data_IF_123339911259
#
_entry.id   IF_123339911259
#
_cell.length_a   1.000
_cell.length_b   1.000
_cell.length_c   1.000
_cell.angle_alpha   90.00
_cell.angle_beta   90.00
_cell.angle_gamma   90.00
#
_symmetry.space_group_name_H-M   'P 1'
#
loop_
_entity.id
_entity.type
_entity.pdbx_description
1 polymer ?
#
# COMPACT_ATOMS: atom_id res chain seq x y z
N UNK A 1 -18.98 11.50 -17.66
CA UNK A 1 -18.49 10.61 -18.35
C UNK A 1 -17.41 9.71 -17.41
N UNK A 2 -16.37 10.48 -16.70
CA UNK A 2 -15.56 10.17 -15.43
C UNK A 2 -15.92 9.26 -14.61
N UNK A 3 -17.03 9.36 -14.03
CA UNK A 3 -18.08 8.95 -12.87
C UNK A 3 -18.48 7.51 -13.62
N UNK A 4 -18.97 7.39 -14.58
CA UNK A 4 -19.41 5.81 -15.25
C UNK A 4 -18.80 5.51 -15.24
N UNK A 5 -17.37 5.17 -16.14
CA UNK A 5 -16.30 4.46 -15.79
C UNK A 5 -15.69 4.40 -14.85
N UNK A 6 -15.36 4.75 -13.81
CA UNK A 6 -14.97 4.60 -12.54
C UNK A 6 -16.42 3.89 -11.90
N UNK A 7 -17.58 4.04 -11.62
CA UNK A 7 -18.53 3.03 -11.35
C UNK A 7 -18.26 1.60 -11.67
N UNK A 8 -18.59 1.34 -12.78
CA UNK A 8 -17.62 0.41 -13.61
C UNK A 8 -16.23 -0.07 -13.02
N UNK A 9 -15.16 0.44 -13.20
CA UNK A 9 -14.07 -0.21 -12.47
C UNK A 9 -14.61 -0.67 -10.83
N UNK A 10 -15.14 -0.07 -9.95
CA UNK A 10 -15.34 0.33 -8.58
C UNK A 10 -16.27 -1.34 -8.43
N UNK A 11 -17.23 -1.24 -9.51
CA UNK A 11 -17.70 -2.67 -9.86
C UNK A 11 -16.81 -4.30 -10.14
N UNK A 12 -15.73 -3.79 -10.45
CA UNK A 12 -14.59 -4.89 -10.90
C UNK A 12 -13.89 -4.95 -9.93
N UNK A 13 -13.53 -3.85 -9.41
CA UNK A 13 -12.71 -4.15 -8.09
C UNK A 13 -13.21 -5.00 -6.91
N UNK A 14 -14.62 -5.00 -6.94
CA UNK A 14 -15.75 -5.24 -5.86
C UNK A 14 -15.99 -6.52 -6.17
N UNK A 15 -15.94 -7.68 -7.14
CA UNK A 15 -16.59 -8.79 -7.15
C UNK A 15 -16.31 -10.07 -6.70
N UNK A 16 -16.51 -10.28 -5.65
CA UNK A 16 -16.03 -11.59 -4.98
C UNK A 16 -15.83 -12.78 -5.17
N UNK A 17 -15.07 -13.07 -5.60
CA UNK A 17 -14.21 -14.43 -5.95
C UNK A 17 -13.61 -14.83 -4.57
N UNK A 18 -14.05 -15.63 -3.89
CA UNK A 18 -13.57 -16.07 -2.99
C UNK A 18 -13.15 -17.35 -2.83
N UNK A 19 -11.99 -18.20 -2.26
CA UNK A 19 -11.83 -19.57 -2.02
C UNK A 19 -12.88 -19.97 -0.99
N UNK A 20 -13.48 -21.45 -0.79
CA UNK A 20 -14.04 -22.18 0.13
C UNK A 20 -13.48 -22.23 1.87
N UNK A 21 -14.32 -21.76 2.43
CA UNK A 21 -14.16 -21.65 3.69
C UNK A 21 -13.48 -20.10 3.95
N UNK A 22 -13.98 -19.21 3.41
CA UNK A 22 -13.78 -17.72 3.51
C UNK A 22 -15.19 -16.90 3.72
N UNK A 23 -15.08 -15.86 4.50
CA UNK A 23 -16.54 -15.34 4.73
C UNK A 23 -16.80 -14.61 3.63
N UNK A 24 -18.24 -14.88 3.09
CA UNK A 24 -18.46 -14.50 1.90
C UNK A 24 -19.84 -13.52 2.31
N UNK A 25 -20.16 -12.46 0.71
CA UNK A 25 -21.43 -11.84 0.93
C UNK A 25 -20.91 -10.48 1.95
N UNK A 26 -19.86 -10.37 2.08
CA UNK A 26 -19.08 -9.05 3.14
C UNK A 26 -18.59 -8.23 1.94
N UNK A 27 -17.87 -8.26 0.59
CA UNK A 27 -17.11 -7.55 -0.03
C UNK A 27 -17.81 -5.68 -0.61
N UNK A 28 -19.33 -6.44 -1.39
CA UNK A 28 -20.23 -5.87 -1.77
C UNK A 28 -21.06 -4.62 -1.17
N UNK A 29 -20.99 -5.11 0.51
CA UNK A 29 -22.22 -4.61 1.40
C UNK A 29 -20.62 -3.40 2.02
N UNK A 30 -19.11 -3.49 1.97
CA UNK A 30 -18.49 -2.31 2.44
C UNK A 30 -18.47 -1.48 1.39
N UNK A 31 -18.52 -1.64 -0.07
CA UNK A 31 -18.47 -1.23 -0.82
C UNK A 31 -19.18 -0.24 -1.17
N UNK A 32 -20.80 -0.41 -0.85
CA UNK A 32 -21.97 0.32 -1.04
C UNK A 32 -22.16 1.30 -0.10
N UNK A 33 -21.55 0.41 1.16
CA UNK A 33 -21.18 1.67 2.63
C UNK A 33 -20.33 2.55 2.17
N UNK A 34 -19.28 2.53 2.01
CA UNK A 34 -18.28 3.72 1.68
C UNK A 34 -18.81 4.25 0.15
N UNK A 35 -19.29 4.06 -0.67
CA UNK A 35 -19.50 4.78 -1.87
C UNK A 35 -20.97 5.53 -1.54
N UNK A 36 -21.69 5.25 -1.12
CA UNK A 36 -22.19 6.06 -0.24
C UNK A 36 -22.03 7.12 0.95
N UNK A 37 -21.31 6.38 1.55
CA UNK A 37 -20.35 7.85 2.95
C UNK A 37 -19.40 8.78 1.40
N UNK A 38 -19.08 8.27 0.36
CA UNK A 38 -18.01 9.24 -0.13
C UNK A 38 -19.25 9.39 -1.39
N UNK A 39 -20.39 9.75 -1.68
CA UNK A 39 -21.22 10.69 -2.98
C UNK A 39 -20.71 10.18 -4.07
N UNK A 40 -19.13 9.73 -4.60
CA UNK A 40 -18.61 9.52 -5.67
C UNK A 40 -17.68 8.14 -5.93
N UNK A 41 -17.58 7.73 -6.89
CA UNK A 41 -16.88 6.37 -7.17
C UNK A 41 -15.57 6.32 -6.64
N UNK A 42 -15.21 5.43 -5.66
CA UNK A 42 -13.87 5.69 -4.97
C UNK A 42 -12.76 5.59 -5.53
N UNK A 43 -12.54 4.98 -6.46
CA UNK A 43 -11.31 4.55 -7.85
C UNK A 43 -10.93 6.31 -7.83
N UNK A 44 -12.27 6.37 -8.25
CA UNK A 44 -11.89 8.16 -9.60
C UNK A 44 -11.29 8.95 -7.81
N UNK A 45 -12.15 9.22 -6.71
CA UNK A 45 -11.93 10.02 -5.67
C UNK A 45 -10.61 9.38 -5.57
N UNK A 46 -9.73 8.10 -5.18
CA UNK A 46 -8.50 8.12 -5.01
C UNK A 46 -7.71 8.79 -5.88
N UNK A 47 -7.85 8.76 -7.34
CA UNK A 47 -7.16 9.14 -8.36
C UNK A 47 -7.40 10.83 -8.55
N UNK A 48 -8.34 10.78 -8.29
CA UNK A 48 -7.82 12.69 -8.15
C UNK A 48 -7.24 12.86 -7.25
N UNK A 49 -7.15 12.27 -5.91
CA UNK A 49 -6.69 12.96 -4.73
C UNK A 49 -5.09 12.94 -5.24
N UNK A 50 -4.51 11.78 -5.54
CA UNK A 50 -3.32 11.54 -5.73
C UNK A 50 -3.36 12.61 -6.73
N UNK A 51 -3.85 12.75 -8.06
CA UNK A 51 -3.52 13.58 -9.24
C UNK A 51 -3.02 15.01 -8.68
N UNK A 52 -4.12 15.55 -7.87
CA UNK A 52 -3.90 16.88 -6.86
C UNK A 52 -2.61 16.82 -6.19
N UNK A 53 -2.19 16.05 -5.35
CA UNK A 53 -1.19 16.16 -4.26
C UNK A 53 0.35 15.93 -4.65
N UNK A 54 0.59 15.06 -5.90
CA UNK A 54 1.36 14.36 -6.97
C UNK A 54 2.02 15.46 -7.67
N UNK A 55 3.03 15.94 -7.97
CA UNK A 55 3.99 16.54 -9.31
C UNK A 55 5.20 15.42 -9.41
N UNK A 56 5.50 15.56 -10.60
CA UNK A 56 6.48 15.39 -11.37
C UNK A 56 7.73 15.30 -10.32
N UNK A 57 8.59 14.18 -10.05
CA UNK A 57 9.66 14.05 -9.27
C UNK A 57 9.44 13.91 -7.88
N UNK A 58 8.18 14.14 -7.30
CA UNK A 58 7.49 14.00 -5.96
C UNK A 58 7.68 12.27 -5.36
N UNK A 59 7.83 12.05 -4.21
CA UNK A 59 8.08 10.80 -3.95
C UNK A 59 6.81 9.96 -2.93
N UNK A 60 6.68 8.68 -3.85
CA UNK A 60 5.44 8.46 -3.11
C UNK A 60 5.10 7.36 -2.42
N UNK A 61 4.99 6.79 -0.89
CA UNK A 61 5.50 5.51 0.08
C UNK A 61 4.25 4.74 -0.95
N UNK A 62 4.57 3.62 -0.87
CA UNK A 62 3.30 2.86 -1.20
C UNK A 62 4.00 1.25 -0.33
N UNK A 63 2.67 1.32 0.46
CA UNK A 63 3.49 0.04 1.48
C UNK A 63 2.21 -1.37 1.19
N UNK A 64 2.23 -2.42 0.88
CA UNK A 64 1.77 -3.40 1.34
C UNK A 64 2.36 -4.90 2.48
N UNK A 65 1.51 -5.86 2.76
CA UNK A 65 2.15 -6.59 3.72
C UNK A 65 1.48 -7.30 4.22
N UNK A 66 0.06 -8.26 3.84
CA UNK A 66 0.10 -9.11 4.62
C UNK A 66 0.15 -10.54 4.60
N UNK A 67 0.02 -11.56 5.55
CA UNK A 67 0.71 -12.81 5.74
C UNK A 67 2.24 -12.66 5.99
N UNK A 68 2.51 -13.94 7.00
CA UNK A 68 3.66 -13.98 7.72
C UNK A 68 4.29 -15.59 7.98
N UNK A 69 5.43 -15.55 8.82
CA UNK A 69 5.69 -17.17 9.14
C UNK A 69 4.61 -17.70 10.15
N UNK A 70 4.45 -19.15 9.79
CA UNK A 70 5.16 -20.03 9.39
C UNK A 70 4.45 -19.83 7.66
N UNK A 71 3.22 -19.87 7.71
CA UNK A 71 2.25 -20.28 6.69
C UNK A 71 2.76 -19.74 5.32
N UNK A 72 3.24 -18.16 5.42
CA UNK A 72 3.62 -17.43 4.04
C UNK A 72 4.70 -16.44 4.72
N UNK A 73 6.07 -17.36 4.74
CA UNK A 73 7.47 -17.03 5.41
C UNK A 73 7.62 -15.76 4.21
N UNK A 74 7.52 -15.43 2.93
CA UNK A 74 7.20 -13.91 1.94
C UNK A 74 6.26 -13.20 2.11
N UNK A 75 5.34 -13.06 3.11
CA UNK A 75 4.13 -12.46 2.64
C UNK A 75 3.36 -13.14 1.37
N UNK A 76 1.80 -12.69 1.62
CA UNK A 76 1.42 -12.91 0.95
C UNK A 76 1.37 -12.33 -0.56
N UNK A 77 0.43 -12.40 -1.62
CA UNK A 77 0.62 -11.87 -3.04
C UNK A 77 -0.47 -10.93 -3.08
N UNK A 78 -1.70 -10.58 -2.39
CA UNK A 78 -2.57 -9.78 -2.03
C UNK A 78 -1.91 -8.58 -1.59
N UNK A 79 -1.83 -7.37 -2.48
CA UNK A 79 -1.00 -6.27 -1.44
C UNK A 79 0.00 -6.12 -2.48
N UNK A 80 1.35 -6.73 -2.71
CA UNK A 80 2.43 -6.78 -3.60
C UNK A 80 2.46 -6.05 -5.19
N UNK A 81 1.28 -7.42 -5.33
CA UNK A 81 0.53 -6.57 -7.01
C UNK A 81 0.47 -5.30 -7.24
N UNK A 82 -0.70 -5.13 -6.53
CA UNK A 82 -1.48 -4.06 -6.73
C UNK A 82 -0.30 -2.80 -6.67
N UNK A 83 0.08 -2.69 -5.18
CA UNK A 83 1.11 -1.67 -5.26
C UNK A 83 1.73 -1.25 -6.33
N UNK A 84 2.40 -2.76 -7.02
CA UNK A 84 3.28 -2.74 -7.98
C UNK A 84 3.13 -1.93 -9.35
N UNK A 85 1.45 -2.19 -9.78
CA UNK A 85 0.96 -2.13 -10.66
C UNK A 85 0.39 -0.26 -10.40
N UNK A 86 0.04 0.11 -8.85
CA UNK A 86 0.52 1.41 -8.90
C UNK A 86 1.21 2.19 -9.14
N UNK A 87 2.30 2.06 -8.20
CA UNK A 87 3.52 2.44 -8.71
C UNK A 87 3.84 2.65 -10.03
N UNK A 88 3.77 2.13 -10.76
CA UNK A 88 3.80 2.01 -12.04
C UNK A 88 3.16 2.97 -13.41
N UNK A 89 1.38 2.78 -13.21
CA UNK A 89 1.08 3.68 -12.89
C UNK A 89 1.54 5.39 -12.99
N UNK A 90 1.77 5.55 -11.49
CA UNK A 90 2.06 7.05 -10.99
C UNK A 90 3.18 7.34 -11.45
N UNK A 91 4.68 6.43 -11.82
CA UNK A 91 6.15 6.77 -12.46
C UNK A 91 5.62 7.14 -13.98
N UNK A 92 3.96 6.27 -14.85
CA UNK A 92 4.04 7.23 -16.38
C UNK A 92 3.15 7.84 -16.29
N UNK A 93 2.19 8.17 -15.34
CA UNK A 93 0.94 9.46 -15.45
C UNK A 93 1.58 10.36 -14.72
N UNK A 94 2.13 10.51 -13.80
CA UNK A 94 2.43 11.21 -12.72
C UNK A 94 3.67 12.04 -13.01
N UNK A 95 5.10 11.51 -12.87
CA UNK A 95 6.32 11.44 -13.04
C UNK A 95 7.03 10.97 -11.50
N UNK A 96 6.23 10.17 -11.01
CA UNK A 96 6.07 9.99 -9.81
C UNK A 96 7.70 8.97 -9.31
N UNK A 97 8.06 9.47 -8.20
CA UNK A 97 9.03 8.62 -7.43
C UNK A 97 8.32 7.72 -6.44
N UNK A 98 7.91 6.23 -6.89
CA UNK A 98 7.91 5.46 -5.97
C UNK A 98 9.07 4.84 -4.72
N UNK A 99 8.30 4.81 -3.77
CA UNK A 99 9.12 4.57 -2.52
C UNK A 99 8.23 2.95 -1.95
N UNK A 100 8.54 1.67 -2.28
CA UNK A 100 7.81 0.59 -1.74
C UNK A 100 8.69 0.42 -0.38
N UNK A 101 7.42 -0.15 0.20
CA UNK A 101 7.45 -0.09 2.25
C UNK A 101 7.27 -1.40 2.23
N UNK A 102 7.98 -2.43 2.97
CA UNK A 102 6.70 -3.71 3.13
C UNK A 102 7.65 -4.86 4.56
N UNK A 103 7.34 -5.53 5.13
CA UNK A 103 8.17 -6.19 6.29
C UNK A 103 9.58 -6.78 5.84
N UNK A 104 10.89 -6.67 6.19
CA UNK A 104 12.11 -7.25 5.70
C UNK A 104 11.69 -8.69 5.47
N UNK A 105 10.93 -9.53 5.54
CA UNK A 105 11.09 -11.11 5.04
C UNK A 105 9.89 -11.23 3.62
N UNK A 106 9.08 -9.75 3.19
CA UNK A 106 8.69 -9.89 2.18
C UNK A 106 9.45 -8.81 0.95
N UNK A 107 10.27 -8.50 1.45
CA UNK A 107 11.22 -7.52 0.54
C UNK A 107 11.56 -7.94 -0.75
N UNK A 108 12.21 -9.46 -0.87
CA UNK A 108 12.40 -10.19 -1.94
C UNK A 108 11.11 -10.57 -3.14
N UNK A 109 10.24 -11.11 -2.54
CA UNK A 109 8.63 -10.91 -2.75
C UNK A 109 8.50 -9.68 -3.76
N UNK A 110 8.62 -8.41 -3.25
CA UNK A 110 7.78 -7.40 -3.72
C UNK A 110 9.03 -6.56 -4.47
N UNK A 111 10.16 -6.97 -4.62
CA UNK A 111 11.15 -6.68 -5.21
C UNK A 111 11.12 -7.17 -6.97
N UNK A 112 10.69 -8.88 -6.73
CA UNK A 112 10.11 -9.49 -7.95
C UNK A 112 9.09 -8.86 -8.47
N UNK A 113 7.80 -8.83 -7.71
CA UNK A 113 6.61 -7.92 -8.23
C UNK A 113 6.51 -6.83 -8.73
N UNK A 114 7.68 -5.27 -8.42
CA UNK A 114 7.98 -4.63 -8.50
C UNK A 114 8.99 -4.06 -10.18
N UNK A 115 10.04 -5.19 -9.86
CA UNK A 115 10.17 -5.63 -11.40
C UNK A 115 9.38 -5.81 -12.86
N UNK A 116 8.94 -7.34 -12.51
CA UNK A 116 7.88 -7.43 -13.06
C UNK A 116 6.54 -6.43 -14.07
N UNK A 117 6.60 -5.54 -12.89
CA UNK A 117 5.33 -4.52 -13.53
C UNK A 117 6.10 -3.85 -13.98
N UNK A 118 7.87 -3.36 -14.94
CA UNK A 118 8.51 -2.86 -15.67
C UNK A 118 9.50 -2.01 -14.67
N UNK A 119 9.18 -1.90 -13.72
CA UNK A 119 10.09 -0.55 -12.72
C UNK A 119 11.15 -1.29 -12.02
N UNK A 120 12.20 -1.00 -12.92
CA UNK A 120 14.22 -0.87 -11.70
C UNK A 120 14.01 -0.63 -10.53
N UNK A 121 14.07 -1.70 -9.93
CA UNK A 121 14.56 -1.52 -8.32
C UNK A 121 15.89 -1.28 -8.35
N UNK A 122 16.46 -0.10 -7.58
CA UNK A 122 17.77 0.71 -7.56
C UNK A 122 18.10 0.96 -6.16
N UNK A 123 19.07 1.45 -5.72
CA UNK A 123 19.73 2.05 -4.29
C UNK A 123 18.83 3.39 -4.57
N UNK A 124 19.15 4.17 -3.18
CA UNK A 124 18.31 5.33 -2.72
C UNK A 124 19.02 6.31 -4.09
N UNK A 125 19.96 6.41 -4.08
CA UNK A 125 21.18 7.10 -4.66
C UNK A 125 20.70 7.18 -5.85
N UNK A 126 20.64 6.09 -6.53
CA UNK A 126 20.03 5.98 -8.43
C UNK A 126 18.69 6.40 -7.99
N UNK A 127 17.69 6.30 -7.25
CA UNK A 127 16.37 6.60 -7.27
C UNK A 127 16.06 7.88 -7.59
N UNK A 128 17.59 8.83 -7.02
CA UNK A 128 17.41 9.95 -6.68
C UNK A 128 17.75 10.78 -7.93
N UNK A 129 18.40 10.41 -8.86
CA UNK A 129 18.99 10.86 -9.98
C UNK A 129 18.22 10.05 -11.52
N UNK A 130 17.67 8.77 -11.43
CA UNK A 130 17.02 7.70 -12.24
C UNK A 130 15.61 8.11 -12.72
N UNK A 131 15.03 9.07 -13.01
CA UNK A 131 13.58 8.62 -13.40
C UNK A 131 13.30 7.18 -13.91
N UNK A 132 11.73 7.29 -13.34
CA UNK A 132 11.29 5.71 -14.10
C UNK A 132 12.34 4.50 -13.35
N UNK A 133 12.79 4.55 -12.00
CA UNK A 133 12.63 3.59 -11.56
C UNK A 133 12.57 3.71 -10.02
N UNK A 134 12.35 2.91 -9.37
CA UNK A 134 11.96 2.63 -7.50
C UNK A 134 12.98 1.65 -7.14
N UNK A 135 12.17 2.63 -5.48
CA UNK A 135 13.21 2.26 -3.88
C UNK A 135 12.32 1.00 -3.42
N UNK A 136 12.91 -0.23 -3.15
CA UNK A 136 12.32 -0.91 -1.72
C UNK A 136 13.11 -1.25 -0.45
N UNK A 137 12.61 -0.77 0.23
CA UNK A 137 12.80 -1.07 1.82
C UNK A 137 11.61 -1.74 2.40
N UNK A 138 12.28 -2.46 3.30
CA UNK A 138 12.33 -2.83 4.95
C UNK A 138 11.28 -1.55 5.58
N UNK A 139 10.69 -2.39 6.89
CA UNK A 139 10.09 -1.65 7.54
C UNK A 139 9.93 -2.66 8.97
N UNK A 140 10.57 -2.30 10.13
CA UNK A 140 10.42 -2.99 11.31
C UNK A 140 9.11 -3.07 11.79
N UNK A 141 9.82 -4.51 12.70
CA UNK A 141 8.08 -5.08 13.42
C UNK A 141 7.83 -4.81 14.96
N UNK A 142 9.37 -3.56 15.37
CA UNK A 142 9.33 -3.56 16.60
C UNK A 142 8.80 -2.04 16.26
N UNK A 143 8.10 -1.55 17.97
CA UNK A 143 7.22 -0.43 17.84
C UNK A 143 8.24 0.46 17.95
N UNK A 144 9.63 0.81 18.73
CA UNK A 144 10.31 1.96 18.88
C UNK A 144 10.71 2.11 17.43
N UNK A 145 11.12 0.96 16.84
CA UNK A 145 12.17 1.07 15.76
C UNK A 145 11.03 1.51 14.57
N UNK A 146 9.74 1.04 14.54
CA UNK A 146 8.92 1.55 13.42
C UNK A 146 8.80 3.06 13.58
N UNK A 147 8.56 3.98 15.08
CA UNK A 147 8.37 5.41 14.72
C UNK A 147 9.73 5.77 15.38
N UNK A 148 10.82 5.28 15.01
CA UNK A 148 11.96 6.03 14.60
C UNK A 148 12.16 5.89 12.54
N UNK A 149 11.48 4.76 12.51
CA UNK A 149 11.65 4.39 10.75
C UNK A 149 10.34 5.15 10.13
N UNK A 150 9.66 5.19 10.81
CA UNK A 150 8.65 6.33 10.36
C UNK A 150 8.93 8.14 10.14
N UNK A 151 9.71 8.43 10.93
CA UNK A 151 10.23 9.43 11.31
C UNK A 151 11.38 10.11 10.30
N UNK A 152 11.94 9.25 10.21
CA UNK A 152 13.38 9.14 9.47
C UNK A 152 12.36 9.10 7.12
N UNK A 153 11.43 8.19 7.41
CA UNK A 153 11.12 8.15 6.00
C UNK A 153 10.84 9.35 5.88
N UNK A 154 9.35 10.19 6.13
CA UNK A 154 9.21 11.47 6.26
C UNK A 154 9.86 12.01 6.30
N UNK A 155 10.97 12.62 6.72
CA UNK A 155 11.76 13.85 7.08
C UNK A 155 12.71 13.48 5.84
N UNK A 156 13.42 12.34 5.02
CA UNK A 156 14.03 12.21 4.27
C UNK A 156 13.27 12.33 2.75
N UNK A 157 12.06 11.55 3.07
CA UNK A 157 11.69 11.29 1.36
C UNK A 157 10.53 13.01 1.42
N UNK A 158 10.06 13.27 2.24
CA UNK A 158 8.85 14.67 1.69
C UNK A 158 7.75 13.82 1.15
N UNK A 159 7.51 12.73 1.64
CA UNK A 159 6.15 12.09 0.50
C UNK A 159 4.84 12.80 0.42
N UNK A 160 4.60 13.27 -0.99
CA UNK A 160 3.44 13.66 -1.75
C UNK A 160 2.25 12.95 -1.24
N UNK A 161 2.31 11.14 -0.95
CA UNK A 161 1.19 10.95 -0.51
C UNK A 161 1.51 9.07 0.08
N UNK A 162 1.23 8.69 0.69
CA UNK A 162 1.26 7.20 1.89
C UNK A 162 -0.04 6.67 1.33
N UNK A 163 0.24 5.21 0.67
CA UNK A 163 -0.84 4.72 -0.07
C UNK A 163 -1.15 3.10 0.91
N UNK A 164 -1.40 2.47 1.22
CA UNK A 164 -1.55 1.45 2.01
C UNK A 164 -2.38 0.71 1.04
N UNK A 165 -2.21 -0.63 0.75
CA UNK A 165 -3.29 -1.81 -0.09
C UNK A 165 -2.60 -2.92 0.30
N UNK A 166 -3.48 -3.44 1.02
CA UNK A 166 -3.41 -5.11 1.75
C UNK A 166 -2.54 -5.03 2.78
N UNK A 167 -2.65 -4.03 3.93
CA UNK A 167 -1.41 -4.01 4.89
C UNK A 167 -2.20 -3.59 6.05
N UNK A 168 -1.96 -4.79 6.95
CA UNK A 168 -2.41 -4.89 8.43
C UNK A 168 -2.23 -3.57 9.56
N UNK A 169 -2.73 -3.17 10.33
CA UNK A 169 -2.82 -1.97 11.05
C UNK A 169 -3.49 -2.66 12.66
N UNK A 170 -2.94 -2.42 13.52
CA UNK A 170 -3.66 -2.40 14.45
C UNK A 170 -4.70 -1.71 15.19
N UNK A 171 -5.47 -2.86 15.85
CA UNK A 171 -6.75 -2.48 16.69
C UNK A 171 -7.37 -1.07 17.54
N UNK A 172 -7.84 -0.92 18.07
CA UNK A 172 -7.87 0.26 19.73
C UNK A 172 -7.47 -0.92 20.41
N UNK A 173 -6.75 -1.92 20.64
CA UNK A 173 -5.67 -2.20 21.54
C UNK A 173 -4.38 -2.24 21.35
N UNK A 174 -4.08 -2.14 19.81
CA UNK A 174 -2.57 -1.76 19.66
C UNK A 174 -2.37 -3.10 18.99
N UNK A 175 -3.68 -4.29 19.12
CA UNK A 175 -3.40 -5.71 18.49
C UNK A 175 -3.46 -5.60 16.79
N UNK A 176 -2.68 -6.13 16.07
CA UNK A 176 -2.71 -6.40 14.61
C UNK A 176 -2.89 -8.08 14.50
N UNK A 177 -4.41 -8.30 14.00
CA UNK A 177 -5.02 -9.64 13.69
C UNK A 177 -4.90 -9.85 12.45
N UNK A 178 -5.47 -11.15 11.64
CA UNK A 178 -5.77 -11.99 10.28
C UNK A 178 -6.88 -11.96 10.23
N UNK A 179 -7.94 -12.12 9.14
CA UNK A 179 -9.37 -12.33 8.80
C UNK A 179 -9.87 -13.28 10.17
N UNK A 180 -9.03 -14.23 10.19
CA UNK A 180 -9.00 -15.29 10.66
C UNK A 180 -9.33 -15.10 12.42
N UNK A 181 -9.64 -13.53 12.81
CA UNK A 181 -8.76 -13.52 14.02
C UNK A 181 -7.60 -13.84 14.98
N UNK A 182 -6.20 -14.17 14.32
CA UNK A 182 -5.54 -14.62 14.89
C UNK A 182 -4.45 -13.39 14.92
N UNK A 183 -3.87 -13.19 16.20
CA UNK A 183 -3.05 -12.18 16.81
C UNK A 183 -1.33 -12.46 15.70
N UNK A 184 -1.05 -11.14 14.81
CA UNK A 184 0.04 -11.58 13.94
C UNK A 184 0.84 -10.00 14.31
N UNK A 185 0.49 -9.64 15.42
CA UNK A 185 1.50 -8.21 16.10
C UNK A 185 3.11 -8.70 16.01
N UNK A 186 3.23 -9.81 16.03
CA UNK A 186 4.93 -9.94 16.60
C UNK A 186 5.48 -9.91 14.85
N UNK A 187 4.63 -10.71 13.91
CA UNK A 187 5.12 -10.78 12.36
C UNK A 187 4.95 -9.68 11.80
N UNK A 188 4.24 -8.60 11.24
CA UNK A 188 4.04 -7.44 10.91
C UNK A 188 4.17 -5.90 11.07
N UNK A 189 5.15 -5.41 10.16
CA UNK A 189 5.61 -4.18 10.65
C UNK A 189 4.46 -3.09 11.01
N UNK A 190 5.47 -2.22 12.01
CA UNK A 190 4.26 -1.24 12.55
C UNK A 190 4.07 0.48 12.14
N UNK A 191 3.38 0.03 10.23
CA UNK A 191 3.70 1.11 9.72
C UNK A 191 2.34 1.92 9.43
N UNK A 192 1.54 1.86 11.27
CA UNK A 192 0.60 2.53 11.55
C UNK A 192 1.38 4.12 11.90
N UNK A 193 2.83 3.72 12.90
CA UNK A 193 3.47 4.87 12.63
C UNK A 193 4.00 5.51 12.00
N UNK A 194 3.85 5.58 10.50
CA UNK A 194 4.21 6.50 9.58
C UNK A 194 2.56 7.00 9.08
N UNK A 195 1.37 6.71 8.91
CA UNK A 195 0.34 6.92 8.82
C UNK A 195 -0.53 7.81 10.15
N UNK A 196 -0.22 7.78 11.57
CA UNK A 196 0.11 8.41 12.05
C UNK A 196 0.57 9.84 12.11
N UNK A 197 1.75 9.70 12.45
CA UNK A 197 2.66 10.90 11.94
C UNK A 197 2.81 11.26 10.45
N UNK A 198 2.29 11.02 9.20
CA UNK A 198 1.63 11.98 8.31
C UNK A 198 0.67 12.79 8.43
N UNK A 199 -0.37 12.17 9.75
CA UNK A 199 -1.80 13.27 9.36
C UNK A 199 -1.70 14.20 10.34
N UNK A 200 -0.70 14.28 11.37
CA UNK A 200 0.04 15.49 11.78
C UNK A 200 0.49 16.54 11.00
N UNK A 201 1.50 16.36 10.06
CA UNK A 201 1.78 16.79 8.84
C UNK A 201 0.56 18.00 7.96
#
# INVERSE_FOLDING_TARGET
MPEIIADYVDRLCTVEMRPQGMPRGVVHRLYEAARRQQGRPLTLLAAERLRAAIKPGDRVILTTGAGGPPWMPHGETDGPLGVAALGRALVLGLGARPVFVTESQSVSALVAAVVAAGLPVVTPEVAGARRGAAMVTDYSKDDTEGKIQAQKLVDDLKPAAIVACEKLGPNARGEIHSVLGVNVTKTHAKMHHLFALAREK
#
